data_IF_333432249627
#
_entry.id   IF_333432249627
#
_cell.length_a   1.000
_cell.length_b   1.000
_cell.length_c   1.000
_cell.angle_alpha   90.00
_cell.angle_beta   90.00
_cell.angle_gamma   90.00
#
_symmetry.space_group_name_H-M   'P 1'
#
loop_
_entity.id
_entity.type
_entity.pdbx_description
1 polymer ?
#
# COMPACT_ATOMS: atom_id res chain seq x y z
N UNK A 1 2.07 19.01 -2.72
CA UNK A 1 2.78 18.64 -0.52
C UNK A 1 1.16 19.20 -0.13
N UNK A 2 0.79 20.51 -0.08
CA UNK A 2 0.24 20.74 0.98
C UNK A 2 -1.33 20.04 0.45
N UNK A 3 -1.91 19.73 -0.56
CA UNK A 3 -2.84 19.28 -0.33
C UNK A 3 -3.43 17.80 0.48
N UNK A 4 -2.10 16.85 0.29
CA UNK A 4 -2.37 15.39 0.97
C UNK A 4 -1.79 16.02 2.45
N UNK A 5 -1.27 16.92 2.99
CA UNK A 5 -1.50 17.66 4.64
C UNK A 5 -2.60 17.71 5.01
N UNK A 6 -3.28 18.86 4.33
CA UNK A 6 -4.40 19.32 4.50
C UNK A 6 -5.76 18.26 5.02
N UNK A 7 -5.52 17.15 4.23
CA UNK A 7 -6.54 15.86 4.25
C UNK A 7 -6.00 15.20 5.20
N UNK A 8 -4.98 15.05 5.33
CA UNK A 8 -3.88 14.32 6.46
C UNK A 8 -4.53 14.66 8.10
N UNK A 9 -4.67 15.66 7.89
CA UNK A 9 -4.91 16.35 8.63
C UNK A 9 -6.24 16.27 9.57
N UNK A 10 -6.77 16.42 8.62
CA UNK A 10 -8.48 16.55 8.63
C UNK A 10 -8.66 15.14 8.81
N UNK A 11 -8.53 14.24 8.62
CA UNK A 11 -8.99 12.62 9.16
C UNK A 11 -8.24 12.51 10.54
N UNK A 12 -7.33 13.10 10.98
CA UNK A 12 -6.43 12.63 12.04
C UNK A 12 -7.26 13.66 13.45
N UNK A 13 -7.95 14.75 13.15
CA UNK A 13 -8.91 15.55 13.78
C UNK A 13 -9.90 14.80 13.78
N UNK A 14 -10.80 14.31 13.04
CA UNK A 14 -11.66 13.54 12.47
C UNK A 14 -11.50 11.86 13.85
N UNK A 15 -10.41 11.74 13.83
CA UNK A 15 -10.24 10.60 14.64
C UNK A 15 -10.12 9.67 13.40
N UNK A 16 -10.35 9.56 12.85
CA UNK A 16 -10.54 8.22 11.43
C UNK A 16 -8.46 8.03 11.59
N UNK A 17 -8.48 6.39 11.34
CA UNK A 17 -7.19 5.36 11.22
C UNK A 17 -6.81 6.10 10.00
N UNK A 18 -6.03 6.66 9.56
CA UNK A 18 -4.47 7.19 8.20
C UNK A 18 -3.44 6.76 8.75
N UNK A 19 -2.60 7.28 7.90
CA UNK A 19 -1.02 6.82 7.05
C UNK A 19 -1.09 7.66 6.75
N UNK A 20 -0.32 8.70 6.00
CA UNK A 20 0.50 9.78 5.28
C UNK A 20 1.93 9.07 4.84
N UNK A 21 2.39 8.41 3.63
CA UNK A 21 3.11 7.97 2.66
C UNK A 21 3.84 8.98 2.07
N UNK A 22 5.41 9.42 2.86
CA UNK A 22 6.12 10.70 1.79
C UNK A 22 7.37 10.10 1.48
N UNK A 23 7.44 10.00 0.22
CA UNK A 23 8.44 9.66 -0.53
C UNK A 23 9.98 10.49 -1.01
N UNK A 24 10.53 10.56 -0.56
CA UNK A 24 11.96 11.99 -1.06
C UNK A 24 12.34 11.60 -2.17
N UNK A 25 12.23 12.49 -2.93
CA UNK A 25 13.25 12.63 -4.34
C UNK A 25 12.46 12.14 -5.24
N UNK A 26 11.19 12.17 -5.22
CA UNK A 26 9.92 11.48 -6.21
C UNK A 26 9.56 12.67 -6.76
N UNK A 27 8.48 12.65 -7.44
CA UNK A 27 7.38 13.83 -8.50
C UNK A 27 5.87 13.56 -8.68
N UNK A 28 5.41 13.39 -9.24
CA UNK A 28 4.12 12.83 -9.48
C UNK A 28 4.05 12.12 -10.40
N UNK A 29 4.96 11.74 -11.21
CA UNK A 29 5.51 10.15 -11.95
C UNK A 29 6.13 9.31 -11.02
N UNK A 30 5.95 9.40 -9.75
CA UNK A 30 6.73 8.39 -9.44
C UNK A 30 6.15 6.55 -9.39
N UNK A 31 4.79 6.47 -9.86
CA UNK A 31 4.09 5.15 -9.80
C UNK A 31 4.43 4.84 -10.89
N UNK A 32 5.04 5.39 -12.21
CA UNK A 32 5.23 5.14 -13.71
C UNK A 32 6.66 5.14 -13.73
N UNK A 33 7.67 6.21 -13.06
CA UNK A 33 8.86 6.59 -13.58
C UNK A 33 9.82 6.43 -12.86
N UNK A 34 9.00 6.71 -11.10
CA UNK A 34 9.87 6.75 -9.70
C UNK A 34 11.26 5.95 -10.08
N UNK A 35 11.97 6.01 -9.30
CA UNK A 35 13.23 5.22 -8.75
C UNK A 35 12.41 3.72 -8.23
N UNK A 36 13.55 2.70 -8.80
CA UNK A 36 12.60 1.09 -8.74
C UNK A 36 12.61 0.65 -7.21
N UNK A 37 13.69 1.32 -6.24
CA UNK A 37 13.55 1.42 -4.61
C UNK A 37 12.29 2.13 -4.50
N UNK A 38 11.54 3.18 -4.71
CA UNK A 38 10.49 4.38 -4.52
C UNK A 38 9.17 3.48 -5.16
N UNK A 39 9.25 3.08 -5.87
CA UNK A 39 8.36 2.40 -6.28
C UNK A 39 7.62 0.39 -5.93
N UNK A 40 9.08 -0.02 -4.92
CA UNK A 40 8.50 -1.25 -4.47
C UNK A 40 8.10 -0.76 -3.44
N UNK A 41 8.74 0.35 -2.40
CA UNK A 41 8.39 0.80 -1.32
C UNK A 41 6.96 1.31 -1.54
N UNK A 42 6.44 2.34 -2.42
CA UNK A 42 4.88 2.84 -2.57
C UNK A 42 4.21 1.43 -2.66
N UNK A 43 4.16 0.17 -3.31
CA UNK A 43 3.64 -0.91 -3.47
C UNK A 43 3.48 -1.03 -2.16
N UNK A 44 4.48 -1.52 -1.55
CA UNK A 44 4.47 -2.35 -0.44
C UNK A 44 3.72 -1.78 0.77
N UNK A 45 3.36 -0.54 0.95
CA UNK A 45 2.77 0.44 1.78
C UNK A 45 0.96 0.04 1.04
N UNK A 46 0.87 0.11 0.18
CA UNK A 46 -0.52 0.22 -0.46
C UNK A 46 -0.92 -1.62 -0.18
N UNK A 47 -0.13 -2.46 -0.42
CA UNK A 47 -0.51 -3.90 -0.29
C UNK A 47 -0.70 -3.63 1.42
N UNK A 48 0.27 -3.55 1.93
CA UNK A 48 -0.06 -3.71 3.95
C UNK A 48 -1.41 -3.09 4.09
N UNK A 49 -1.52 -1.77 3.51
CA UNK A 49 -2.36 -0.90 4.04
C UNK A 49 -3.52 -2.23 3.68
N UNK A 50 -4.33 -2.24 2.19
CA UNK A 50 -4.98 -3.38 1.93
C UNK A 50 -5.08 -4.72 2.85
N UNK A 51 -3.64 -5.42 2.96
CA UNK A 51 -3.96 -6.59 3.83
C UNK A 51 -4.70 -6.51 5.14
N UNK A 52 -4.30 -5.09 6.21
CA UNK A 52 -4.64 -5.04 7.31
C UNK A 52 -5.90 -4.63 7.37
N UNK A 53 -6.99 -3.58 6.29
CA UNK A 53 -8.42 -3.71 6.30
C UNK A 53 -9.47 -4.63 4.71
N UNK A 54 -8.69 -5.40 4.45
CA UNK A 54 -9.46 -5.94 3.73
C UNK A 54 -9.45 -7.17 3.74
N UNK A 55 -8.39 -7.97 4.34
CA UNK A 55 -8.69 -9.58 4.55
C UNK A 55 -9.32 -9.58 5.84
N UNK A 56 -10.58 -9.98 5.48
CA UNK A 56 -11.70 -10.50 6.25
C UNK A 56 -11.82 -12.11 6.14
N UNK A 57 -11.22 -12.71 6.82
CA UNK A 57 -11.56 -14.28 7.00
C UNK A 57 -11.93 -15.45 5.97
N UNK A 58 -10.99 -14.96 4.55
CA UNK A 58 -10.65 -15.88 3.54
C UNK A 58 -9.40 -17.01 4.11
N UNK A 59 -9.53 -18.04 5.02
CA UNK A 59 -9.42 -19.06 5.04
C UNK A 59 -9.67 -19.67 3.82
N UNK A 60 -8.54 -19.83 2.99
CA UNK A 60 -8.20 -21.28 2.24
C UNK A 60 -6.90 -20.89 1.13
N UNK A 61 -6.01 -21.53 1.92
CA UNK A 61 -4.68 -21.95 0.89
C UNK A 61 -5.23 -23.13 0.03
N UNK A 62 -6.21 -22.66 -1.12
CA UNK A 62 -6.51 -23.89 -2.13
C UNK A 62 -4.99 -24.25 -2.19
N UNK A 63 -5.13 -25.61 -2.22
CA UNK A 63 -4.03 -26.66 -2.67
C UNK A 63 -3.51 -26.29 -3.94
N UNK A 64 -2.34 -25.60 -4.00
CA UNK A 64 -1.49 -25.81 -5.07
C UNK A 64 -0.75 -27.45 -5.29
N UNK A 65 -1.67 -27.98 -5.28
CA UNK A 65 -1.15 -29.54 -6.02
C UNK A 65 0.25 -29.42 -7.01
N UNK A 66 1.29 -29.64 -5.64
CA UNK A 66 2.67 -30.01 -6.73
C UNK A 66 2.11 -30.93 -7.76
N UNK A 67 2.54 -30.75 -9.33
CA UNK A 67 2.26 -31.54 -10.31
C UNK A 67 3.37 -32.93 -9.91
N UNK A 68 2.78 -34.13 -9.45
CA UNK A 68 3.79 -35.18 -9.26
C UNK A 68 4.12 -35.25 -10.87
N UNK A 69 5.41 -34.71 -10.96
CA UNK A 69 6.21 -35.60 -11.76
C UNK A 69 6.46 -37.27 -11.87
N UNK A 70 5.54 -37.51 -12.51
CA UNK A 70 6.26 -39.16 -12.84
C UNK A 70 6.92 -38.95 -14.36
#
# INVERSE_FOLDING_TARGET
MAESLQMFSAFKLLGVETRLCLIRGENHELSRSGRPRNRILRMTEILNWMNRHLKDNAQSPSNIREGSAQ
#
